data_IF_994188121145
#
_entry.id   IF_994188121145
#
_cell.length_a   1.000
_cell.length_b   1.000
_cell.length_c   1.000
_cell.angle_alpha   90.00
_cell.angle_beta   90.00
_cell.angle_gamma   90.00
#
_symmetry.space_group_name_H-M   'P 1'
#
loop_
_entity.id
_entity.type
_entity.pdbx_description
1 polymer ?
#
# COMPACT_ATOMS: atom_id res chain seq x y z
N UNK A 1 3.02 -18.45 47.34
CA UNK A 1 2.50 -18.87 45.91
C UNK A 1 0.91 -18.10 45.94
N UNK A 2 0.70 -16.65 45.30
CA UNK A 2 -0.46 -16.92 44.01
C UNK A 2 -0.01 -15.02 43.12
N UNK A 3 0.23 -15.53 42.30
CA UNK A 3 0.39 -14.36 41.67
C UNK A 3 -1.61 -13.74 41.22
N UNK A 4 -1.51 -12.68 40.89
CA UNK A 4 -3.20 -12.25 40.70
C UNK A 4 -3.46 -11.08 40.25
N UNK A 5 -4.16 -10.96 39.34
CA UNK A 5 -4.43 -8.75 39.13
C UNK A 5 -3.77 -7.85 39.29
N UNK A 6 -3.18 -7.14 37.98
CA UNK A 6 -3.65 -6.12 37.03
C UNK A 6 -4.27 -5.13 37.45
N UNK A 7 -3.47 -4.08 37.09
CA UNK A 7 -3.92 -3.08 36.51
C UNK A 7 -3.49 -1.94 35.99
N UNK A 8 -2.58 -2.18 34.88
CA UNK A 8 -2.24 -1.26 34.11
C UNK A 8 -2.87 -0.50 33.34
N UNK A 9 -3.17 0.62 33.96
CA UNK A 9 -4.47 1.44 33.40
C UNK A 9 -3.28 2.73 33.02
N UNK A 10 -2.76 2.36 31.74
CA UNK A 10 -2.47 4.15 31.16
C UNK A 10 -2.12 3.76 29.44
N UNK A 11 -3.57 3.28 29.02
CA UNK A 11 -3.75 3.78 27.24
C UNK A 11 -4.79 4.09 27.31
N UNK A 12 -5.05 5.66 27.82
CA UNK A 12 -5.64 6.59 27.19
C UNK A 12 -5.05 7.82 26.56
N UNK A 13 -4.68 7.58 25.08
CA UNK A 13 -4.03 8.62 24.89
C UNK A 13 -3.75 7.99 22.71
N UNK A 14 -4.28 7.40 22.98
CA UNK A 14 -4.19 6.71 21.27
C UNK A 14 -4.72 6.44 20.75
N UNK A 15 -5.98 7.20 21.03
CA UNK A 15 -7.80 7.39 20.23
C UNK A 15 -8.23 8.48 19.52
N UNK A 16 -7.22 9.42 19.31
CA UNK A 16 -7.74 10.99 18.53
C UNK A 16 -6.95 11.06 17.78
N UNK A 17 -6.01 9.93 16.92
CA UNK A 17 -5.64 10.01 16.10
C UNK A 17 -6.11 8.78 14.68
N UNK A 18 -7.20 8.00 15.02
CA UNK A 18 -7.69 7.13 14.31
C UNK A 18 -9.05 7.49 13.27
N UNK A 19 -9.54 8.92 13.82
CA UNK A 19 -10.55 9.71 13.03
C UNK A 19 -10.14 10.67 12.00
N UNK A 20 -8.82 10.09 11.31
CA UNK A 20 -8.68 10.86 10.03
C UNK A 20 -9.59 10.09 8.67
N UNK A 21 -10.71 10.84 8.26
CA UNK A 21 -11.65 10.48 7.29
C UNK A 21 -10.76 9.53 6.13
N UNK A 22 -11.64 8.50 5.89
CA UNK A 22 -10.64 8.02 4.38
C UNK A 22 -10.91 8.19 3.48
N UNK A 23 -11.21 9.85 3.52
CA UNK A 23 -11.38 10.33 2.24
C UNK A 23 -10.06 11.73 2.35
N UNK A 24 -8.83 12.10 3.47
CA UNK A 24 -7.74 12.24 2.92
C UNK A 24 -6.71 11.68 3.45
N UNK A 25 -6.79 10.44 3.38
CA UNK A 25 -5.73 9.41 3.49
C UNK A 25 -4.55 9.56 2.73
N UNK A 26 -3.28 9.87 2.20
CA UNK A 26 -2.58 9.73 1.05
C UNK A 26 -2.74 8.76 0.12
N UNK A 27 -2.66 8.68 -0.98
CA UNK A 27 -2.91 7.22 -2.10
C UNK A 27 -1.84 8.32 -2.91
N UNK A 28 -1.11 6.84 -3.63
CA UNK A 28 -0.14 6.49 -4.34
C UNK A 28 -0.84 5.24 -5.52
N UNK A 29 -0.56 5.46 -6.55
CA UNK A 29 -0.43 4.49 -8.02
C UNK A 29 0.52 4.70 -8.47
N UNK A 30 0.60 3.43 -8.69
CA UNK A 30 2.16 2.58 -9.65
C UNK A 30 0.82 2.07 -11.17
N UNK A 31 1.79 1.78 -12.21
CA UNK A 31 1.60 1.53 -13.62
C UNK A 31 2.38 0.82 -14.26
N UNK A 32 2.50 -0.22 -14.49
CA UNK A 32 3.51 -0.59 -15.45
C UNK A 32 2.84 -0.99 -17.02
N UNK A 33 3.59 -0.28 -17.95
CA UNK A 33 3.12 -0.43 -19.18
C UNK A 33 4.29 -1.66 -20.20
N UNK A 34 3.83 -2.01 -20.92
CA UNK A 34 4.64 -2.69 -22.11
C UNK A 34 5.58 -1.49 -22.95
N UNK A 35 6.44 -1.65 -23.72
CA UNK A 35 6.60 -1.22 -25.17
C UNK A 35 5.70 -0.35 -26.23
N UNK A 36 4.57 -1.00 -26.16
CA UNK A 36 3.26 -0.04 -26.41
C UNK A 36 2.34 0.72 -25.99
N UNK A 37 2.76 1.19 -24.80
CA UNK A 37 2.07 1.56 -23.80
C UNK A 37 0.88 1.28 -23.27
N UNK A 38 0.37 -0.42 -23.66
CA UNK A 38 -0.52 -1.30 -22.67
C UNK A 38 -0.18 -1.53 -21.28
N UNK A 39 -1.56 -1.23 -20.41
CA UNK A 39 -1.36 -1.42 -19.11
C UNK A 39 -1.04 -2.45 -18.86
N UNK A 40 0.09 -3.10 -18.33
CA UNK A 40 0.96 -4.44 -17.64
C UNK A 40 -0.10 -4.94 -16.48
N UNK A 41 0.34 -4.21 -15.73
CA UNK A 41 -0.04 -4.29 -13.90
C UNK A 41 -0.18 -2.75 -13.27
N UNK A 42 -0.82 -2.89 -11.79
CA UNK A 42 -1.52 -1.78 -11.49
C UNK A 42 -1.41 -1.89 -10.06
N UNK A 43 -1.14 -0.89 -9.41
CA UNK A 43 -0.76 -0.93 -7.61
C UNK A 43 -1.14 0.69 -7.13
N UNK A 44 -2.68 0.06 -6.78
CA UNK A 44 -2.79 1.22 -5.48
C UNK A 44 -3.07 1.09 -4.21
N UNK A 45 -2.88 1.76 -3.12
CA UNK A 45 -3.00 1.73 -2.02
C UNK A 45 -3.15 3.12 -1.35
N UNK A 46 -3.90 3.20 -0.21
CA UNK A 46 -3.49 4.25 1.01
C UNK A 46 -2.96 3.99 1.93
N UNK A 47 -2.67 5.25 3.07
CA UNK A 47 -2.14 4.36 4.16
C UNK A 47 -1.92 6.00 5.08
N UNK A 48 -1.90 6.01 6.76
CA UNK A 48 -2.12 7.53 7.19
C UNK A 48 -0.30 8.03 6.41
N UNK A 49 0.50 7.42 6.54
CA UNK A 49 1.68 7.85 5.77
C UNK A 49 1.98 8.06 3.88
N UNK A 50 2.21 9.32 3.29
CA UNK A 50 2.45 9.04 2.15
C UNK A 50 3.41 7.95 1.85
N UNK A 51 4.53 8.07 2.54
CA UNK A 51 6.00 6.70 1.96
C UNK A 51 5.01 5.57 2.10
N UNK A 52 4.61 5.03 3.12
CA UNK A 52 3.73 4.16 3.77
C UNK A 52 2.75 3.59 2.46
N UNK A 53 1.99 4.70 1.86
CA UNK A 53 1.20 4.57 0.74
C UNK A 53 1.72 4.32 -0.44
N UNK A 54 2.82 4.69 -0.92
CA UNK A 54 3.73 4.51 -2.18
C UNK A 54 4.47 2.83 -1.63
N UNK A 55 5.08 2.75 -0.64
CA UNK A 55 5.24 1.34 -0.61
C UNK A 55 5.07 0.43 -0.82
N UNK A 56 3.31 0.80 -0.40
CA UNK A 56 2.34 -0.95 -0.33
C UNK A 56 1.79 -0.77 -1.90
N UNK A 57 1.72 0.50 -2.88
CA UNK A 57 0.68 0.78 -3.85
C UNK A 57 2.27 -0.11 -4.96
N UNK A 58 3.48 0.47 -4.77
CA UNK A 58 4.64 -0.41 -5.31
C UNK A 58 4.78 -1.92 -5.49
N UNK A 59 4.66 -2.27 -4.15
CA UNK A 59 4.69 -3.83 -3.79
C UNK A 59 3.70 -4.40 -4.46
N UNK A 60 2.21 -3.90 -4.76
CA UNK A 60 1.19 -4.60 -5.09
C UNK A 60 1.26 -4.67 -6.66
N UNK A 61 2.02 -3.42 -6.99
CA UNK A 61 1.75 -3.50 -8.58
C UNK A 61 2.97 -4.65 -9.14
N UNK A 62 4.66 -4.52 -8.67
CA UNK A 62 5.41 -5.42 -8.55
C UNK A 62 5.30 -7.05 -8.34
N UNK A 63 4.43 -7.25 -7.58
CA UNK A 63 3.68 -8.66 -7.54
C UNK A 63 2.67 -8.70 -8.31
N UNK A 64 1.61 -8.12 -8.79
CA UNK A 64 1.14 -8.22 -10.34
C UNK A 64 1.42 -8.44 -11.18
N UNK A 65 2.98 -7.58 -11.54
CA UNK A 65 3.28 -7.68 -12.77
C UNK A 65 4.29 -9.60 -12.81
N UNK A 66 5.24 -9.36 -11.51
CA UNK A 66 5.60 -10.47 -11.56
C UNK A 66 4.54 -11.54 -11.83
N UNK A 67 3.32 -11.84 -11.80
CA UNK A 67 2.34 -12.74 -11.75
C UNK A 67 1.70 -12.90 -13.21
N UNK A 68 1.50 -11.43 -13.57
CA UNK A 68 1.10 -11.63 -14.98
C UNK A 68 2.74 -11.97 -16.12
N UNK A 69 3.96 -12.35 -15.47
CA UNK A 69 5.32 -12.49 -16.15
C UNK A 69 5.11 -14.26 -15.88
N UNK A 70 4.64 -14.46 -15.10
CA UNK A 70 4.64 -16.22 -14.58
C UNK A 70 3.58 -16.47 -15.41
N UNK A 71 1.99 -15.35 -15.98
CA UNK A 71 1.75 -16.44 -16.82
C UNK A 71 1.73 -16.12 -17.97
N UNK A 72 2.54 -15.85 -18.92
CA UNK A 72 3.39 -15.25 -20.12
C UNK A 72 2.19 -13.58 -21.02
N UNK A 73 1.55 -13.12 -19.54
CA UNK A 73 0.78 -11.95 -19.78
C UNK A 73 1.70 -10.91 -20.35
N UNK A 74 2.69 -10.51 -19.60
CA UNK A 74 3.32 -9.42 -19.29
C UNK A 74 4.78 -9.89 -19.64
N UNK A 75 5.79 -9.21 -20.60
CA UNK A 75 6.98 -8.86 -20.99
C UNK A 75 8.00 -7.68 -20.04
N UNK A 76 8.81 -7.13 -20.71
CA UNK A 76 9.85 -6.37 -19.78
C UNK A 76 8.87 -5.47 -19.41
N UNK A 77 8.25 -4.85 -18.56
CA UNK A 77 7.50 -3.71 -18.35
C UNK A 77 8.29 -3.46 -16.72
N UNK A 78 8.16 -2.01 -16.02
CA UNK A 78 8.58 -1.77 -14.61
C UNK A 78 7.28 -0.96 -14.26
N UNK A 79 7.44 -0.90 -13.16
CA UNK A 79 6.25 -0.07 -12.19
C UNK A 79 6.71 1.17 -11.62
N UNK A 80 5.93 2.40 -12.73
CA UNK A 80 6.23 3.67 -12.54
C UNK A 80 5.28 4.31 -11.61
N UNK A 81 5.64 5.39 -10.72
CA UNK A 81 4.60 5.84 -10.05
C UNK A 81 3.77 7.09 -11.10
N UNK A 82 2.65 6.67 -11.06
CA UNK A 82 1.84 7.88 -12.05
C UNK A 82 1.11 8.89 -11.22
N UNK A 83 1.05 9.18 -10.10
CA UNK A 83 -0.14 9.98 -9.45
C UNK A 83 0.18 9.87 -7.42
N UNK A 84 0.60 11.07 -7.02
CA UNK A 84 0.56 11.42 -5.64
C UNK A 84 -0.84 12.72 -5.16
N UNK A 85 -1.92 11.17 -4.49
CA UNK A 85 -2.64 12.46 -3.92
C UNK A 85 -2.79 12.20 -2.59
#
# INVERSE_FOLDING_TARGET
MMLGAAALSAIVGSNLMTSQPAEARPACYYIARDPLGNMMADGHAWAAKKSWACNRAERRCKRELERKRRQGKAGRGSCMRVTNY
#
